data_IF_726450498541
#
_entry.id   IF_726450498541
#
_cell.length_a   1.000
_cell.length_b   1.000
_cell.length_c   1.000
_cell.angle_alpha   90.00
_cell.angle_beta   90.00
_cell.angle_gamma   90.00
#
_symmetry.space_group_name_H-M   'P 1'
#
loop_
_entity.id
_entity.type
_entity.pdbx_description
1 polymer ?
#
# COMPACT_ATOMS: atom_id res chain seq x y z
N UNK A 1 8.38 -19.76 -7.02
CA UNK A 1 8.46 -18.38 -6.79
C UNK A 1 9.48 -18.51 -7.76
N UNK A 2 9.26 -17.70 -8.75
CA UNK A 2 10.10 -17.59 -10.17
C UNK A 2 10.81 -16.08 -10.12
N UNK A 3 11.38 -15.61 -8.57
CA UNK A 3 12.08 -14.40 -8.10
C UNK A 3 11.74 -13.36 -8.51
N UNK A 4 10.07 -13.20 -8.90
CA UNK A 4 9.36 -11.87 -9.01
C UNK A 4 8.97 -11.21 -8.18
N UNK A 5 9.02 -10.45 -7.82
CA UNK A 5 8.25 -9.55 -6.56
C UNK A 5 7.27 -8.48 -6.47
N UNK A 6 6.23 -8.84 -6.00
CA UNK A 6 5.50 -7.64 -6.04
C UNK A 6 4.85 -6.78 -4.82
N UNK A 7 4.86 -5.78 -5.28
CA UNK A 7 4.59 -4.78 -4.72
C UNK A 7 3.74 -3.80 -5.05
N UNK A 8 2.44 -3.57 -4.14
CA UNK A 8 1.44 -2.71 -4.26
C UNK A 8 2.09 -1.26 -3.55
N UNK A 9 1.47 -0.12 -4.23
CA UNK A 9 1.76 1.48 -4.16
C UNK A 9 0.64 1.99 -3.36
N UNK A 10 -0.63 1.52 -3.59
CA UNK A 10 -1.81 2.33 -2.90
C UNK A 10 -1.55 1.46 -1.51
N UNK A 11 -1.93 2.69 -0.58
CA UNK A 11 -1.49 2.43 0.87
C UNK A 11 -2.21 1.52 1.59
N UNK A 12 -3.49 1.35 1.37
CA UNK A 12 -4.45 0.09 1.93
C UNK A 12 -4.05 -0.94 1.27
N UNK A 13 -3.98 -1.03 -0.28
CA UNK A 13 -3.61 -2.56 -0.36
C UNK A 13 -2.08 -2.65 0.36
N UNK A 14 -0.93 -2.01 0.34
CA UNK A 14 0.14 -1.93 0.99
C UNK A 14 0.09 -3.08 2.18
N UNK A 15 -0.85 -1.97 3.04
CA UNK A 15 -1.18 -2.38 5.02
C UNK A 15 -1.68 -3.97 4.47
N UNK A 16 -2.49 -4.35 3.31
CA UNK A 16 -3.38 -5.46 3.56
C UNK A 16 -2.09 -6.34 2.61
N UNK A 17 -1.26 -6.64 2.16
CA UNK A 17 -0.33 -7.19 1.62
C UNK A 17 1.00 -7.43 2.53
N UNK A 18 1.40 -6.73 3.70
CA UNK A 18 2.04 -7.08 4.63
C UNK A 18 1.30 -8.09 5.38
N UNK A 19 -0.22 -7.78 5.99
CA UNK A 19 -0.67 -8.60 6.60
C UNK A 19 -1.51 -9.97 6.11
N UNK A 20 -1.09 -10.11 4.73
CA UNK A 20 -1.84 -11.06 4.15
C UNK A 20 -2.92 -10.98 4.26
N UNK A 21 -3.77 -10.10 4.37
CA UNK A 21 -5.61 -10.25 4.42
C UNK A 21 -6.47 -9.29 3.28
N UNK A 22 -6.90 -10.49 3.12
CA UNK A 22 -8.00 -9.53 1.81
C UNK A 22 -8.76 -8.31 2.03
N UNK A 23 -8.54 -7.42 0.91
CA UNK A 23 -9.91 -6.06 0.82
C UNK A 23 -11.08 -6.29 1.18
N UNK A 24 -11.60 -5.87 1.98
CA UNK A 24 -13.51 -5.34 2.12
C UNK A 24 -13.84 -4.46 1.36
N UNK A 25 -12.93 -3.98 0.43
CA UNK A 25 -14.11 -3.19 -0.37
C UNK A 25 -13.01 -2.43 -1.58
N UNK A 26 -13.51 -2.61 -2.77
CA UNK A 26 -12.88 -1.92 -3.49
C UNK A 26 -12.12 -0.83 -3.81
N UNK A 27 -12.77 0.45 -3.16
CA UNK A 27 -12.21 1.79 -3.30
C UNK A 27 -11.53 2.26 -2.05
N UNK A 28 -11.90 1.02 -0.90
CA UNK A 28 -10.97 1.98 0.12
C UNK A 28 -10.40 -0.04 1.16
N UNK A 29 -9.78 -0.37 0.26
CA UNK A 29 -9.57 -1.81 0.96
C UNK A 29 -9.45 -2.66 1.81
N UNK A 30 -8.67 -1.62 3.03
CA UNK A 30 -8.39 -1.64 4.54
C UNK A 30 -9.65 -1.13 5.40
N UNK A 31 -10.22 -0.65 4.76
CA UNK A 31 -11.47 0.60 5.85
C UNK A 31 -11.81 -0.89 6.95
N UNK A 32 -11.93 -2.13 7.07
CA UNK A 32 -12.14 -2.83 8.28
C UNK A 32 -11.15 -2.89 9.15
N UNK A 33 -9.86 -1.99 9.03
CA UNK A 33 -8.82 -2.00 10.00
C UNK A 33 -8.70 -0.85 10.59
N UNK A 34 -8.56 -0.81 12.17
CA UNK A 34 -8.51 0.54 12.61
C UNK A 34 -7.14 0.95 13.07
N UNK A 35 -7.04 1.92 13.12
CA UNK A 35 -5.18 2.52 13.28
C UNK A 35 -4.40 1.70 14.31
N UNK A 36 -4.85 1.13 15.44
CA UNK A 36 -4.26 0.21 16.49
C UNK A 36 -3.68 -0.93 15.90
N UNK A 37 -4.67 -1.61 14.80
CA UNK A 37 -4.18 -2.60 14.15
C UNK A 37 -2.98 -2.24 13.32
N UNK A 38 -3.45 -1.27 11.91
CA UNK A 38 -2.63 -0.92 11.13
C UNK A 38 -1.00 -0.60 11.86
N UNK A 39 -1.01 0.30 13.03
CA UNK A 39 0.20 0.14 14.01
C UNK A 39 0.85 -1.22 13.87
N UNK A 40 0.19 -2.06 14.68
CA UNK A 40 1.08 -2.90 14.75
C UNK A 40 1.20 -3.90 13.72
N UNK A 41 0.72 -3.99 12.38
CA UNK A 41 1.14 -4.67 11.42
C UNK A 41 2.23 -4.21 11.12
N UNK A 42 2.65 -2.73 10.93
CA UNK A 42 3.80 -1.71 10.57
C UNK A 42 4.77 -1.98 11.73
N UNK A 43 4.68 -2.27 13.01
CA UNK A 43 5.94 -2.33 14.11
C UNK A 43 5.60 -4.01 13.59
N UNK A 44 5.50 -5.08 14.01
CA UNK A 44 5.74 -6.64 13.03
C UNK A 44 6.23 -6.84 11.89
N UNK A 45 6.31 -6.23 10.87
CA UNK A 45 6.54 -6.12 9.74
C UNK A 45 7.70 -5.52 9.24
N UNK A 46 7.75 -4.24 9.56
CA UNK A 46 8.35 -3.16 9.45
C UNK A 46 9.48 -2.44 10.26
N UNK A 47 8.79 -2.60 11.66
CA UNK A 47 10.12 -2.15 12.99
C UNK A 47 9.65 -0.91 13.09
N UNK A 48 7.74 -0.59 12.86
CA UNK A 48 7.51 0.96 13.01
C UNK A 48 7.07 1.38 14.71
N UNK A 49 8.11 1.97 15.31
CA UNK A 49 7.69 2.80 16.42
C UNK A 49 7.39 3.83 16.85
N UNK A 50 6.54 4.50 15.55
CA UNK A 50 5.70 5.82 16.01
C UNK A 50 4.73 5.63 16.06
N UNK A 51 3.73 6.98 16.18
CA UNK A 51 2.45 6.78 17.21
C UNK A 51 1.43 6.07 15.81
N UNK A 52 0.27 6.09 16.99
CA UNK A 52 -0.73 5.65 15.73
C UNK A 52 -1.69 6.41 14.84
N UNK A 53 -0.83 8.04 14.78
CA UNK A 53 -1.71 8.74 14.00
C UNK A 53 -2.01 8.37 12.46
N UNK A 54 -2.84 8.56 11.89
CA UNK A 54 -2.45 8.18 10.37
C UNK A 54 -1.36 9.01 9.47
N UNK A 55 -1.23 10.40 10.35
CA UNK A 55 -0.17 11.10 9.47
C UNK A 55 0.75 10.46 9.64
N UNK A 56 1.45 10.16 10.95
CA UNK A 56 3.03 9.40 11.30
C UNK A 56 2.91 8.04 10.23
N UNK A 57 1.71 7.56 10.36
CA UNK A 57 1.98 6.16 9.43
C UNK A 57 1.76 6.25 8.04
N UNK A 58 1.17 7.10 7.50
CA UNK A 58 1.02 7.30 6.33
C UNK A 58 2.65 7.78 5.88
N UNK A 59 3.16 8.86 6.50
CA UNK A 59 4.64 9.05 6.01
C UNK A 59 5.33 8.40 6.48
N UNK A 60 5.46 7.15 7.03
CA UNK A 60 6.30 6.42 7.19
C UNK A 60 6.66 5.29 6.04
N UNK A 61 5.02 5.17 5.84
CA UNK A 61 5.04 3.81 4.26
C UNK A 61 5.10 4.18 3.50
N UNK A 62 4.92 5.87 2.90
CA UNK A 62 5.17 6.29 1.98
C UNK A 62 6.92 6.41 1.79
N UNK A 63 7.59 6.59 2.35
CA UNK A 63 8.94 6.63 3.05
C UNK A 63 9.51 5.41 1.98
N UNK A 64 8.87 4.06 2.68
CA UNK A 64 9.06 3.22 2.11
C UNK A 64 8.88 2.15 0.63
N UNK A 65 7.57 2.41 0.35
CA UNK A 65 6.98 2.33 -1.33
C UNK A 65 7.92 2.96 -1.98
N UNK A 66 8.22 4.63 -1.54
CA UNK A 66 9.49 5.17 -2.58
C UNK A 66 10.63 4.93 -2.79
N UNK A 67 11.11 4.04 -1.75
CA UNK A 67 12.50 3.31 -2.13
C UNK A 67 12.14 2.02 -3.39
N UNK A 68 11.31 1.46 -2.80
CA UNK A 68 10.67 0.09 -3.14
C UNK A 68 10.59 0.64 -4.89
N UNK A 69 9.72 1.67 -5.14
CA UNK A 69 9.58 2.13 -6.38
C UNK A 69 10.75 2.89 -7.26
N UNK A 70 11.76 3.24 -6.70
CA UNK A 70 13.02 3.53 -7.31
C UNK A 70 14.23 2.36 -7.53
N UNK A 71 13.90 1.15 -6.47
CA UNK A 71 15.01 0.35 -7.17
C UNK A 71 14.00 -0.89 -8.38
N UNK A 72 12.65 -0.69 -8.33
CA UNK A 72 11.96 -1.62 -9.32
C UNK A 72 12.29 -1.77 -10.76
N UNK A 73 12.72 -3.21 -11.52
CA UNK A 73 12.69 -3.14 -12.56
C UNK A 73 11.57 -2.55 -13.39
N UNK A 74 10.40 -2.96 -13.21
CA UNK A 74 9.03 -2.76 -13.87
C UNK A 74 8.04 -2.09 -12.65
N UNK A 75 7.38 -0.98 -13.03
CA UNK A 75 6.34 -0.40 -12.85
C UNK A 75 5.16 -0.66 -13.65
N UNK A 76 4.14 -1.31 -12.88
CA UNK A 76 2.60 -1.24 -13.47
C UNK A 76 1.67 0.28 -13.23
N UNK A 77 1.02 0.61 -13.74
CA UNK A 77 0.02 1.75 -13.18
C UNK A 77 -1.19 1.14 -13.74
N UNK A 78 -1.75 1.29 -12.75
CA UNK A 78 -3.29 1.19 -13.49
C UNK A 78 -4.12 2.70 -13.11
N UNK A 79 -5.24 2.80 -13.80
CA UNK A 79 -6.04 4.16 -13.97
C UNK A 79 -7.67 3.45 -13.58
N UNK A 80 -8.16 4.75 -12.68
CA UNK A 80 -9.04 4.20 -12.17
C UNK A 80 -10.48 4.89 -12.71
N UNK A 81 -10.46 5.23 -14.00
CA UNK A 81 -11.04 6.40 -14.84
C UNK A 81 -10.47 6.40 -16.43
N UNK A 82 -10.51 5.35 -17.38
CA UNK A 82 -9.92 5.72 -18.50
C UNK A 82 -11.32 5.99 -19.53
N UNK A 83 -11.20 7.26 -19.98
CA UNK A 83 -12.18 7.92 -21.57
C UNK A 83 -11.65 7.37 -22.49
N UNK A 84 -12.49 6.28 -22.93
CA UNK A 84 -11.88 5.09 -24.18
C UNK A 84 -12.33 6.50 -25.13
N UNK A 85 -12.82 7.54 -25.47
CA UNK A 85 -13.19 8.40 -26.01
C UNK A 85 -12.22 9.50 -26.62
N UNK A 86 -11.75 9.83 -25.53
CA UNK A 86 -10.41 10.90 -25.33
C UNK A 86 -9.09 10.48 -24.88
N UNK A 87 -8.94 8.60 -24.56
CA UNK A 87 -7.67 8.56 -24.18
C UNK A 87 -6.83 9.41 -23.42
N UNK A 88 -7.98 9.22 -22.33
CA UNK A 88 -7.48 10.10 -21.06
C UNK A 88 -7.46 9.05 -19.51
N UNK A 89 -6.31 9.25 -19.21
CA UNK A 89 -6.14 8.57 -17.98
C UNK A 89 -6.44 9.76 -16.24
#
# INVERSE_FOLDING_TARGET
NEGIEIIETDLGEYILQLDNDPPSHIVVPAIHKDRYQIRKVLNEKLGYQGSETPEDMTLFIRQRIRQDFLSADIGVTGCNFAVAETGSV
#
